data_IF_471060907776
#
_entry.id   IF_471060907776
#
_cell.length_a   1.000
_cell.length_b   1.000
_cell.length_c   1.000
_cell.angle_alpha   90.00
_cell.angle_beta   90.00
_cell.angle_gamma   90.00
#
_symmetry.space_group_name_H-M   'P 1'
#
loop_
_entity.id
_entity.type
_entity.pdbx_description
1 polymer ?
#
# COMPACT_ATOMS: atom_id res chain seq x y z
N UNK A 1 12.50 -42.93 -56.05
CA UNK A 1 11.94 -41.61 -55.80
C UNK A 1 12.67 -41.01 -55.27
N UNK A 2 13.22 -39.69 -55.88
CA UNK A 2 14.03 -38.37 -55.84
C UNK A 2 14.02 -37.96 -54.70
N UNK A 3 15.09 -38.26 -53.64
CA UNK A 3 14.95 -38.08 -52.18
C UNK A 3 15.60 -36.22 -52.22
N UNK A 4 16.04 -35.77 -53.09
CA UNK A 4 16.12 -34.04 -53.27
C UNK A 4 14.52 -33.47 -53.53
N UNK A 5 13.70 -33.79 -53.75
CA UNK A 5 12.51 -33.17 -54.29
C UNK A 5 11.83 -33.48 -52.64
N UNK A 6 11.68 -34.51 -52.14
CA UNK A 6 11.26 -34.67 -50.56
C UNK A 6 11.56 -33.31 -49.76
N UNK A 7 12.91 -33.39 -49.78
CA UNK A 7 13.68 -32.61 -48.99
C UNK A 7 13.19 -31.13 -49.08
N UNK A 8 12.94 -30.77 -50.45
CA UNK A 8 12.29 -29.26 -50.85
C UNK A 8 10.95 -29.05 -50.33
N UNK A 9 9.62 -30.21 -49.92
CA UNK A 9 8.79 -30.34 -49.94
C UNK A 9 8.65 -30.13 -48.42
N UNK A 10 9.70 -30.48 -47.43
CA UNK A 10 9.86 -30.69 -46.16
C UNK A 10 9.92 -29.28 -46.09
N UNK A 11 10.71 -28.50 -46.39
CA UNK A 11 11.21 -27.16 -46.20
C UNK A 11 9.88 -26.29 -46.76
N UNK A 12 9.74 -26.26 -48.13
CA UNK A 12 8.65 -25.55 -47.68
C UNK A 12 6.87 -25.59 -46.82
N UNK A 13 6.67 -26.90 -45.91
CA UNK A 13 6.03 -27.11 -45.09
C UNK A 13 6.19 -26.45 -43.68
N UNK A 14 7.61 -26.65 -43.63
CA UNK A 14 8.30 -26.00 -42.40
C UNK A 14 8.15 -24.41 -41.96
N UNK A 15 8.41 -23.91 -43.40
CA UNK A 15 8.30 -22.25 -43.47
C UNK A 15 7.08 -22.20 -43.44
N UNK A 16 5.87 -22.78 -44.29
CA UNK A 16 4.21 -22.48 -43.85
C UNK A 16 3.69 -22.43 -42.30
N UNK A 17 4.51 -23.23 -41.73
CA UNK A 17 4.20 -23.97 -39.98
C UNK A 17 4.87 -22.54 -39.54
N UNK A 18 5.70 -22.30 -39.86
CA UNK A 18 6.10 -21.18 -39.29
C UNK A 18 5.67 -20.10 -39.35
N UNK A 19 4.88 -20.06 -40.31
CA UNK A 19 4.97 -18.35 -41.35
C UNK A 19 2.94 -18.50 -40.05
N UNK A 20 2.61 -19.44 -40.04
CA UNK A 20 0.74 -19.99 -39.07
C UNK A 20 1.43 -19.15 -38.09
N UNK A 21 2.24 -20.28 -37.26
CA UNK A 21 2.47 -19.84 -36.35
C UNK A 21 2.41 -18.18 -35.36
N UNK A 22 3.54 -17.61 -36.45
CA UNK A 22 3.75 -16.23 -35.94
C UNK A 22 3.00 -15.29 -36.32
N UNK A 23 1.66 -15.65 -37.30
CA UNK A 23 0.67 -15.02 -37.33
C UNK A 23 -0.41 -15.04 -36.38
N UNK A 24 -0.23 -16.46 -35.65
CA UNK A 24 -1.34 -16.47 -34.57
C UNK A 24 -0.40 -16.07 -33.22
N UNK A 25 0.65 -15.97 -32.91
CA UNK A 25 1.21 -15.01 -31.73
C UNK A 25 0.89 -13.93 -31.78
N UNK A 26 1.11 -13.21 -33.03
CA UNK A 26 0.68 -11.19 -33.60
C UNK A 26 -0.92 -11.50 -33.08
N UNK A 27 -1.79 -12.20 -33.48
CA UNK A 27 -3.40 -12.32 -33.21
C UNK A 27 -3.79 -12.02 -31.95
N UNK A 28 -2.96 -13.13 -31.10
CA UNK A 28 -3.03 -13.22 -29.48
C UNK A 28 -2.11 -11.85 -29.09
N UNK A 29 -0.89 -11.70 -29.29
CA UNK A 29 -1.13 -10.07 -28.45
C UNK A 29 -2.07 -8.77 -28.66
N UNK A 30 -2.37 -8.93 -30.19
CA UNK A 30 -3.11 -7.83 -30.13
C UNK A 30 -4.65 -7.99 -29.59
N UNK A 31 -4.87 -9.01 -29.64
CA UNK A 31 -6.27 -9.52 -28.09
C UNK A 31 -6.02 -9.31 -26.80
N UNK A 32 -4.40 -9.38 -26.25
CA UNK A 32 -4.16 -9.11 -25.16
C UNK A 32 -3.69 -7.70 -24.87
N UNK A 33 -3.42 -6.97 -25.78
CA UNK A 33 -2.88 -5.20 -25.71
C UNK A 33 -4.47 -4.55 -25.65
N UNK A 34 -5.40 -5.08 -26.33
CA UNK A 34 -7.41 -4.66 -26.17
C UNK A 34 -7.78 -5.06 -25.00
N UNK A 35 -7.50 -6.29 -24.81
CA UNK A 35 -8.04 -6.44 -23.15
C UNK A 35 -7.71 -5.72 -21.87
N UNK A 36 -5.93 -5.33 -22.37
CA UNK A 36 -5.31 -4.57 -21.03
C UNK A 36 -5.79 -3.32 -21.06
N UNK A 37 -6.47 -2.51 -22.38
CA UNK A 37 -6.67 -1.38 -22.44
C UNK A 37 -7.86 -1.18 -22.08
N UNK A 38 -9.09 -2.59 -22.16
CA UNK A 38 -10.46 -2.12 -21.17
C UNK A 38 -10.25 -2.36 -20.10
N UNK A 39 -9.64 -3.36 -19.33
CA UNK A 39 -8.96 -3.45 -18.01
C UNK A 39 -8.83 -1.71 -17.30
N UNK A 40 -8.08 -0.91 -18.42
CA UNK A 40 -7.25 0.00 -17.82
C UNK A 40 -8.38 1.35 -17.97
N UNK A 41 -9.23 1.03 -19.05
CA UNK A 41 -10.45 1.95 -18.93
C UNK A 41 -11.35 1.68 -17.59
N UNK A 42 -11.88 0.24 -16.95
CA UNK A 42 -12.56 0.15 -16.07
C UNK A 42 -11.55 0.48 -14.78
N UNK A 43 -10.44 0.10 -14.64
CA UNK A 43 -9.84 1.10 -13.90
C UNK A 43 -9.91 2.47 -13.42
N UNK A 44 -9.58 3.19 -14.61
CA UNK A 44 -9.88 4.48 -14.63
C UNK A 44 -10.90 5.35 -14.46
N UNK A 45 -12.44 4.76 -15.11
CA UNK A 45 -13.75 5.02 -15.07
C UNK A 45 -13.99 4.54 -13.40
N UNK A 46 -13.38 3.48 -12.80
CA UNK A 46 -13.65 3.02 -11.44
C UNK A 46 -12.59 4.77 -10.39
N UNK A 47 -11.92 4.92 -10.92
CA UNK A 47 -10.70 5.39 -9.72
C UNK A 47 -11.23 7.70 -9.56
N UNK A 48 -12.43 7.87 -10.91
CA UNK A 48 -12.21 9.16 -10.90
C UNK A 48 -13.81 9.71 -10.67
N UNK A 49 -14.42 9.07 -9.75
CA UNK A 49 -15.84 9.86 -9.69
C UNK A 49 -15.90 9.66 -7.77
N UNK A 50 -15.15 8.26 -7.52
CA UNK A 50 -15.28 8.24 -5.97
C UNK A 50 -13.52 8.10 -5.01
N UNK A 51 -13.18 9.28 -6.08
CA UNK A 51 -11.66 9.61 -5.15
C UNK A 51 -10.88 10.70 -5.10
N UNK A 52 -12.12 11.57 -5.61
CA UNK A 52 -11.33 13.23 -5.62
C UNK A 52 -12.56 13.88 -4.66
N UNK A 53 -13.53 13.81 -4.43
CA UNK A 53 -14.41 14.63 -3.31
C UNK A 53 -14.24 14.07 -1.88
N UNK A 54 -12.76 13.57 -0.97
CA UNK A 54 -12.75 13.52 -0.14
C UNK A 54 -11.36 14.02 0.45
N UNK A 55 -10.20 14.69 -0.42
CA UNK A 55 -9.67 15.55 0.34
C UNK A 55 -9.60 17.37 0.14
N UNK A 56 -10.53 17.94 -0.42
CA UNK A 56 -11.09 19.01 -0.08
C UNK A 56 -11.29 19.50 1.35
N UNK A 57 -11.47 18.60 2.32
CA UNK A 57 -11.91 18.82 3.69
C UNK A 57 -10.22 19.26 4.77
N UNK A 58 -9.34 19.55 3.96
CA UNK A 58 -8.20 20.04 5.13
C UNK A 58 -8.24 20.85 5.53
N UNK A 59 -9.20 22.08 5.11
CA UNK A 59 -9.09 23.39 6.17
C UNK A 59 -11.22 23.73 6.40
N UNK A 60 -12.33 22.65 5.86
CA UNK A 60 -13.38 22.98 6.17
C UNK A 60 -14.05 22.57 7.20
N UNK A 61 -14.20 22.71 8.37
CA UNK A 61 -15.00 22.63 9.08
C UNK A 61 -16.31 21.11 9.71
N UNK A 62 -15.13 19.99 9.36
CA UNK A 62 -15.96 18.85 9.74
C UNK A 62 -15.56 18.42 10.90
N UNK A 63 -16.35 17.36 11.72
CA UNK A 63 -16.08 16.89 13.14
C UNK A 63 -14.70 16.30 12.93
N UNK A 64 -14.03 16.22 14.65
CA UNK A 64 -12.63 15.63 14.48
C UNK A 64 -13.22 14.58 14.26
N UNK A 65 -11.89 13.82 13.28
CA UNK A 65 -11.57 12.26 12.63
C UNK A 65 -12.12 11.05 13.76
N UNK A 66 -11.28 11.51 15.03
CA UNK A 66 -11.43 10.94 15.99
C UNK A 66 -12.77 11.37 17.38
N UNK A 67 -13.47 12.22 16.96
CA UNK A 67 -14.53 12.87 18.12
C UNK A 67 -15.13 12.20 19.03
N UNK A 68 -15.26 10.45 18.57
CA UNK A 68 -16.15 9.65 19.70
C UNK A 68 -15.30 8.72 20.37
N UNK A 69 -13.83 8.99 19.99
CA UNK A 69 -13.03 8.10 20.92
C UNK A 69 -13.30 9.47 21.86
N UNK A 70 -13.46 8.65 23.20
CA UNK A 70 -13.39 8.95 24.39
C UNK A 70 -12.25 8.42 25.10
N UNK A 71 -11.99 9.94 25.90
CA UNK A 71 -10.58 10.44 26.79
C UNK A 71 -10.54 9.15 28.35
N UNK A 72 -11.88 8.88 28.28
CA UNK A 72 -11.83 7.93 29.13
C UNK A 72 -11.29 6.01 29.10
N UNK A 73 -11.34 6.17 27.79
CA UNK A 73 -10.53 5.35 27.14
C UNK A 73 -8.76 5.28 27.44
N UNK A 74 -8.35 4.22 27.63
CA UNK A 74 -6.87 3.32 27.97
C UNK A 74 -6.73 3.81 26.08
N UNK A 75 -5.07 4.41 26.60
CA UNK A 75 -4.55 4.81 25.27
C UNK A 75 -4.08 4.17 24.99
N UNK A 76 -4.21 2.55 25.14
CA UNK A 76 -3.99 1.33 24.28
C UNK A 76 -5.05 1.45 23.42
N UNK A 77 -6.62 1.31 23.88
CA UNK A 77 -7.47 1.04 23.03
C UNK A 77 -7.67 2.08 22.01
N UNK A 78 -7.17 3.28 22.76
CA UNK A 78 -7.50 4.53 21.32
C UNK A 78 -6.70 4.15 20.56
N UNK A 79 -5.27 3.62 20.98
CA UNK A 79 -4.05 3.65 19.68
C UNK A 79 -4.35 2.25 18.78
N UNK A 80 -5.67 1.18 19.31
CA UNK A 80 -6.21 0.19 18.37
C UNK A 80 -6.79 0.57 17.73
N UNK A 81 -7.63 1.49 18.15
CA UNK A 81 -8.67 2.35 17.51
C UNK A 81 -8.14 2.85 16.03
N UNK A 82 -7.19 3.67 16.42
CA UNK A 82 -6.76 4.25 15.21
C UNK A 82 -5.59 3.75 14.21
N UNK A 83 -5.08 2.61 14.93
CA UNK A 83 -4.79 1.71 13.73
C UNK A 83 -6.19 1.39 12.53
N UNK A 84 -6.77 1.07 13.56
CA UNK A 84 -8.03 -0.03 12.75
C UNK A 84 -8.65 1.31 11.85
N UNK A 85 -9.11 1.99 12.36
CA UNK A 85 -9.83 3.39 11.40
C UNK A 85 -9.06 3.69 10.16
N UNK A 86 -7.72 4.13 10.53
CA UNK A 86 -6.14 4.51 9.06
C UNK A 86 -6.64 3.67 8.19
N UNK A 87 -7.04 2.25 8.74
CA UNK A 87 -6.83 1.00 7.90
C UNK A 87 -5.39 0.85 7.09
N UNK A 88 -4.09 1.28 7.41
CA UNK A 88 -2.66 1.16 7.23
C UNK A 88 -1.96 1.21 8.39
N UNK A 89 -0.82 1.48 7.69
CA UNK A 89 0.65 0.99 8.78
C UNK A 89 1.02 2.71 9.17
N UNK A 90 0.93 2.82 10.73
CA UNK A 90 1.51 4.75 10.90
C UNK A 90 2.78 4.07 11.79
N UNK A 91 3.43 5.47 11.60
CA UNK A 91 4.00 6.05 12.20
C UNK A 91 3.73 6.39 13.67
N UNK A 92 4.58 5.49 14.78
CA UNK A 92 4.47 5.99 16.03
C UNK A 92 3.93 7.48 16.57
N UNK A 93 4.82 8.44 15.71
CA UNK A 93 4.67 9.83 15.69
C UNK A 93 3.12 10.48 14.94
N UNK A 94 2.69 9.54 14.27
CA UNK A 94 1.48 9.61 13.49
C UNK A 94 -0.15 9.25 14.86
N UNK A 95 0.17 8.05 15.65
CA UNK A 95 -0.73 7.78 16.52
C UNK A 95 -0.36 8.73 17.53
N UNK A 96 0.61 9.69 18.09
CA UNK A 96 0.19 10.83 19.41
C UNK A 96 -0.17 11.72 18.97
N UNK A 97 0.12 12.15 17.41
CA UNK A 97 -0.37 13.41 17.18
C UNK A 97 -1.99 13.63 17.18
N UNK A 98 -2.60 12.14 16.82
CA UNK A 98 -3.91 11.70 17.07
C UNK A 98 -4.62 11.70 18.23
N UNK A 99 -3.73 11.05 18.98
CA UNK A 99 -3.99 10.99 20.47
C UNK A 99 -3.85 12.01 21.26
N UNK A 100 -3.01 12.92 21.21
CA UNK A 100 -2.78 13.93 21.81
C UNK A 100 -3.65 15.50 22.23
N UNK A 101 -4.94 14.95 21.23
CA UNK A 101 -5.99 16.02 20.82
C UNK A 101 -6.88 15.25 21.57
N UNK A 102 -7.05 13.66 22.02
CA UNK A 102 -8.47 13.13 22.75
C UNK A 102 -7.50 13.18 24.18
N UNK A 103 -6.14 13.00 24.56
CA UNK A 103 -5.62 13.17 26.03
C UNK A 103 -5.23 14.20 26.06
N UNK A 104 -5.86 15.68 25.85
CA UNK A 104 -5.23 17.32 26.41
C UNK A 104 -4.97 17.48 27.45
N UNK A 105 -5.19 16.51 28.15
CA UNK A 105 -5.14 16.58 29.64
C UNK A 105 -3.43 16.02 30.13
N UNK A 106 -2.89 15.81 29.12
CA UNK A 106 -1.80 15.08 29.32
C UNK A 106 -0.40 15.79 28.23
N UNK A 107 0.65 16.09 29.11
CA UNK A 107 1.41 16.54 28.07
C UNK A 107 1.82 15.41 26.89
N UNK A 108 2.57 16.21 26.10
CA UNK A 108 2.54 15.13 24.90
C UNK A 108 3.66 14.58 25.02
N UNK A 109 4.80 14.55 26.07
CA UNK A 109 6.02 13.88 26.49
C UNK A 109 5.34 12.17 27.04
N UNK A 110 4.09 12.39 27.97
CA UNK A 110 3.66 11.61 28.39
C UNK A 110 2.75 10.40 27.94
N UNK A 111 1.90 11.23 26.85
CA UNK A 111 1.50 10.31 25.59
C UNK A 111 1.86 9.51 24.51
N UNK A 112 3.36 10.39 24.31
CA UNK A 112 4.61 9.31 23.54
C UNK A 112 4.97 8.65 24.18
N UNK A 113 5.53 8.67 25.97
CA UNK A 113 6.08 7.09 26.72
C UNK A 113 5.02 5.91 26.93
N UNK A 114 3.70 6.61 26.91
CA UNK A 114 2.76 5.81 26.82
C UNK A 114 2.17 4.79 25.89
N UNK A 115 2.24 5.31 24.50
CA UNK A 115 2.16 4.70 23.40
C UNK A 115 3.04 3.96 23.15
N UNK A 116 4.47 4.56 23.35
CA UNK A 116 5.60 3.42 23.30
C UNK A 116 5.65 2.51 24.44
N UNK A 117 5.46 1.96 25.14
CA UNK A 117 5.13 1.13 26.06
C UNK A 117 3.42 0.55 26.11
N UNK A 118 2.77 1.23 25.47
CA UNK A 118 1.57 -0.02 25.17
C UNK A 118 1.48 -0.64 23.85
N UNK A 119 2.01 0.10 22.62
CA UNK A 119 2.30 -0.32 21.62
C UNK A 119 3.62 -1.94 21.81
N UNK A 120 4.26 -1.63 22.74
CA UNK A 120 5.76 -2.98 22.92
C UNK A 120 4.87 -3.55 23.69
N UNK A 121 3.90 -3.21 24.60
CA UNK A 121 3.44 -4.53 25.71
C UNK A 121 2.17 -5.59 24.42
N UNK A 122 1.16 -4.39 23.79
CA UNK A 122 0.25 -4.69 23.26
C UNK A 122 1.19 -5.94 21.49
N UNK A 123 1.79 -5.64 21.37
CA UNK A 123 2.60 -6.21 20.01
C UNK A 123 2.84 -7.86 20.97
N UNK A 124 3.38 -8.24 22.46
CA UNK A 124 3.25 -9.26 22.89
C UNK A 124 2.19 -9.84 23.16
N UNK A 125 1.33 -9.64 23.41
CA UNK A 125 -0.42 -9.95 23.74
C UNK A 125 -1.64 -9.94 22.55
N UNK A 126 -0.89 -9.11 21.21
CA UNK A 126 -1.81 -9.19 20.06
C UNK A 126 -0.90 -9.66 18.92
N UNK A 127 -1.17 -11.31 18.59
CA UNK A 127 -0.17 -12.33 17.73
C UNK A 127 -1.02 -11.12 16.16
N UNK A 128 -1.76 -10.61 16.29
CA UNK A 128 -2.14 -9.48 15.25
C UNK A 128 -1.44 -8.62 14.45
N UNK A 129 -0.56 -7.69 15.77
CA UNK A 129 -0.50 -6.82 15.73
C UNK A 129 1.17 -6.84 15.40
N UNK A 130 1.79 -6.05 14.62
CA UNK A 130 3.12 -6.14 14.18
C UNK A 130 3.92 -5.01 13.84
N UNK A 131 5.22 -4.90 14.14
CA UNK A 131 6.26 -3.51 13.63
C UNK A 131 6.64 -3.73 12.31
N UNK A 132 6.71 -2.78 11.15
CA UNK A 132 7.80 -3.32 10.45
C UNK A 132 8.84 -2.29 10.22
N UNK A 133 10.08 -2.81 9.80
CA UNK A 133 11.35 -1.50 9.79
C UNK A 133 11.16 -0.92 8.49
N UNK A 134 10.86 0.23 8.38
CA UNK A 134 10.70 1.55 7.90
C UNK A 134 12.48 1.98 7.34
N UNK A 135 13.29 1.65 6.29
CA UNK A 135 14.29 2.34 6.09
C UNK A 135 15.75 1.25 6.48
N UNK A 136 16.69 1.79 6.82
CA UNK A 136 18.11 1.34 7.21
C UNK A 136 18.47 1.77 8.60
N UNK A 137 17.50 2.29 9.14
CA UNK A 137 17.31 2.58 10.95
C UNK A 137 16.94 1.54 11.26
N UNK A 138 17.54 1.47 12.29
CA UNK A 138 17.03 0.14 13.27
C UNK A 138 15.86 0.99 14.15
N UNK A 139 15.27 2.46 14.52
CA UNK A 139 14.76 2.88 15.18
C UNK A 139 13.45 3.35 14.42
N UNK A 140 13.35 3.08 13.26
CA UNK A 140 12.14 3.79 12.30
C UNK A 140 11.17 2.82 12.04
N UNK A 141 10.25 2.51 13.06
CA UNK A 141 9.37 1.71 12.64
C UNK A 141 7.73 1.92 12.20
N UNK A 142 6.90 1.47 11.42
CA UNK A 142 5.65 1.82 11.36
C UNK A 142 5.03 0.51 11.93
N UNK A 143 4.05 0.59 12.36
CA UNK A 143 2.94 -0.33 12.87
C UNK A 143 1.53 -0.18 12.66
N UNK A 144 1.11 -1.82 12.80
CA UNK A 144 0.08 -2.05 11.73
C UNK A 144 -0.29 -3.80 12.18
N UNK A 145 -1.13 -4.33 11.43
CA UNK A 145 -1.50 -5.54 11.61
C UNK A 145 -1.11 -6.44 10.66
N UNK A 146 -0.61 -7.81 11.41
CA UNK A 146 0.31 -9.21 10.33
C UNK A 146 -0.51 -9.31 8.83
N UNK A 147 -2.25 -9.32 8.76
CA UNK A 147 -2.75 -9.29 7.84
C UNK A 147 -2.71 -8.12 6.85
N UNK A 148 -2.01 -7.19 7.04
CA UNK A 148 -1.78 -6.00 5.78
C UNK A 148 -0.70 -6.41 5.50
N UNK A 149 0.32 -7.74 5.86
CA UNK A 149 1.67 -7.80 4.99
C UNK A 149 1.00 -9.28 3.88
N UNK A 150 2.21 -8.90 2.86
CA UNK A 150 2.44 -10.10 1.81
C UNK A 150 3.15 -11.41 2.52
N UNK A 151 3.18 -12.81 2.21
CA UNK A 151 3.53 -13.75 2.32
C UNK A 151 5.17 -13.42 2.61
N UNK A 152 5.63 -12.34 2.28
CA UNK A 152 7.23 -12.24 1.76
C UNK A 152 7.18 -11.14 3.22
N UNK A 153 6.48 -10.74 4.00
CA UNK A 153 6.61 -9.95 5.04
C UNK A 153 6.56 -8.23 4.77
N UNK A 154 6.01 -8.31 3.58
CA UNK A 154 6.26 -6.44 3.10
C UNK A 154 4.96 -6.46 2.87
N UNK A 155 4.62 -4.59 3.39
CA UNK A 155 3.39 -4.14 3.43
C UNK A 155 2.72 -4.15 2.15
N UNK A 156 1.41 -4.57 2.47
CA UNK A 156 0.78 -4.23 1.33
C UNK A 156 0.32 -3.10 0.76
N UNK A 157 -0.22 -2.59 -1.06
CA UNK A 157 0.31 -1.07 -0.88
C UNK A 157 -1.62 -0.30 -0.45
N UNK A 158 -2.32 -1.39 -0.56
CA UNK A 158 -3.49 -0.92 -0.12
C UNK A 158 -3.64 -0.16 1.41
N UNK A 159 -2.35 -0.87 2.39
CA UNK A 159 -2.21 -0.64 3.66
C UNK A 159 -0.76 0.30 4.03
N UNK A 160 -0.09 0.81 2.99
CA UNK A 160 1.15 1.96 3.07
C UNK A 160 1.05 3.09 3.82
N UNK A 161 1.96 3.05 4.64
CA UNK A 161 1.76 4.07 5.56
C UNK A 161 2.04 5.17 4.69
N UNK A 162 1.81 6.74 5.07
CA UNK A 162 1.94 7.96 4.33
C UNK A 162 3.14 8.26 4.88
N UNK A 163 4.19 8.63 4.14
CA UNK A 163 5.52 9.32 4.13
C UNK A 163 5.27 10.74 4.72
N UNK A 164 5.89 10.89 6.37
CA UNK A 164 6.15 12.47 6.61
C UNK A 164 6.49 13.10 6.20
N UNK A 165 6.15 14.38 5.94
CA UNK A 165 6.87 15.74 5.47
C UNK A 165 8.46 15.64 5.64
N UNK A 166 8.79 15.55 6.95
CA UNK A 166 10.07 15.46 7.39
C UNK A 166 11.14 14.63 6.72
N UNK A 167 10.59 13.43 6.27
CA UNK A 167 10.87 12.48 5.74
C UNK A 167 10.97 12.23 3.87
N UNK A 168 10.37 13.31 3.27
CA UNK A 168 10.30 13.33 2.16
C UNK A 168 11.51 14.29 1.80
N UNK A 169 12.80 13.37 1.14
CA UNK A 169 13.93 14.27 0.76
C UNK A 169 13.61 15.16 -0.20
N UNK A 170 14.42 16.41 0.23
CA UNK A 170 14.68 17.23 -0.80
C UNK A 170 15.30 16.50 -1.42
N UNK A 171 15.10 17.54 -3.35
CA UNK A 171 16.20 17.00 -3.64
C UNK A 171 17.15 17.77 -3.26
N UNK A 172 18.65 17.05 -3.18
CA UNK A 172 19.80 17.80 -3.35
C UNK A 172 19.62 18.44 -4.63
N UNK A 173 19.78 19.95 -4.64
CA UNK A 173 20.23 20.99 -5.76
C UNK A 173 21.85 21.14 -5.68
N UNK A 174 22.48 19.72 -6.29
CA UNK A 174 23.77 20.27 -6.51
C UNK A 174 24.02 21.36 -7.66
N UNK A 175 24.27 22.04 -6.77
CA UNK A 175 24.97 23.88 -7.46
C UNK A 175 26.42 23.36 -7.59
#
# INVERSE_FOLDING_TARGET
>A
MNKSKQFGLLNQIKKKIMDIVRELLLAEEARLVDRLAQVRSQLGATSHDNIVSERADIYGGDKPRYSDLSKNNSIRNNTLEVLKRENRFLFKSEIVDILKDIHTDRPLDQVNSRVTAELSKAKKEIESLVNVNFGKSKTDFVWGRKDWLDTNGNILPAHAYVLPESKKRQPKLDF
#
